data_IF_754672904032
#
_entry.id   IF_754672904032
#
_cell.length_a   1.000
_cell.length_b   1.000
_cell.length_c   1.000
_cell.angle_alpha   90.00
_cell.angle_beta   90.00
_cell.angle_gamma   90.00
#
_symmetry.space_group_name_H-M   'P 1'
#
loop_
_entity.id
_entity.type
_entity.pdbx_description
1 polymer ?
#
# COMPACT_ATOMS: atom_id res chain seq x y z
N UNK A 1 -3.44 20.92 38.55
CA UNK A 1 -4.30 20.78 38.77
C UNK A 1 -5.42 20.78 37.01
N UNK A 2 -5.53 19.52 37.15
CA UNK A 2 -6.84 19.77 35.67
C UNK A 2 -6.48 20.12 34.47
N UNK A 3 -5.55 19.87 33.29
CA UNK A 3 -5.63 20.17 32.22
C UNK A 3 -5.31 18.81 31.16
N UNK A 4 -5.62 17.69 32.29
CA UNK A 4 -5.54 16.35 31.24
C UNK A 4 -6.90 15.67 31.02
N UNK A 5 -7.90 16.65 30.85
CA UNK A 5 -9.14 16.12 30.46
C UNK A 5 -10.02 16.61 29.19
N UNK A 6 -9.13 16.94 28.25
CA UNK A 6 -9.89 17.77 26.51
C UNK A 6 -8.95 17.22 25.69
N UNK A 7 -7.96 16.25 25.68
CA UNK A 7 -7.47 15.77 24.27
C UNK A 7 -8.09 14.32 24.45
N UNK A 8 -9.64 14.42 23.95
CA UNK A 8 -10.16 13.45 23.11
C UNK A 8 -9.37 13.56 21.69
N UNK A 9 -8.52 13.45 21.30
CA UNK A 9 -7.98 13.00 20.04
C UNK A 9 -8.88 11.80 19.40
N UNK A 10 -9.90 12.21 19.19
CA UNK A 10 -10.69 11.24 18.10
C UNK A 10 -9.75 10.80 17.05
N UNK A 11 -9.97 9.57 17.53
CA UNK A 11 -9.54 8.58 16.21
C UNK A 11 -10.45 8.71 15.60
N UNK A 12 -10.55 9.50 14.56
CA UNK A 12 -12.08 9.63 13.30
C UNK A 12 -11.41 8.67 12.53
N UNK A 13 -11.95 7.72 12.59
CA UNK A 13 -12.66 6.57 11.41
C UNK A 13 -13.14 7.66 10.56
N UNK A 14 -12.99 8.42 9.92
CA UNK A 14 -13.60 9.67 9.02
C UNK A 14 -12.66 9.43 7.79
N UNK A 15 -11.73 8.76 8.02
CA UNK A 15 -10.50 8.79 6.85
C UNK A 15 -11.18 7.38 6.07
N UNK A 16 -12.04 6.42 5.90
CA UNK A 16 -12.73 5.16 5.00
C UNK A 16 -13.16 5.97 4.17
N UNK A 17 -11.89 6.51 2.95
CA UNK A 17 -12.40 7.04 1.70
C UNK A 17 -12.83 5.38 1.10
N UNK A 18 -14.10 5.17 0.83
CA UNK A 18 -14.65 4.24 0.68
C UNK A 18 -14.51 4.01 -0.98
N UNK A 19 -13.69 3.85 -1.56
CA UNK A 19 -13.75 4.06 -2.98
C UNK A 19 -13.59 2.81 -3.99
N UNK A 20 -14.39 2.19 -4.31
CA UNK A 20 -14.45 0.63 -4.99
C UNK A 20 -13.18 0.50 -5.66
N UNK A 21 -12.94 -0.96 -5.34
CA UNK A 21 -11.72 -1.59 -6.69
C UNK A 21 -12.42 -1.65 -7.69
N UNK A 22 -12.29 -0.94 -9.05
CA UNK A 22 -12.66 -1.28 -10.52
C UNK A 22 -11.59 -1.45 -10.74
N UNK A 23 -11.86 -2.44 -12.27
CA UNK A 23 -10.33 -2.98 -13.34
C UNK A 23 -11.38 -2.07 -14.20
N UNK A 24 -9.99 -2.00 -14.89
CA UNK A 24 -9.86 -0.97 -15.98
C UNK A 24 -9.20 -1.60 -17.27
N UNK A 25 -10.23 -2.58 -18.29
CA UNK A 25 -9.27 -2.99 -19.17
C UNK A 25 -10.09 -3.00 -20.24
N UNK A 26 -9.29 -3.14 -21.35
CA UNK A 26 -10.05 -3.63 -22.75
C UNK A 26 -10.24 -5.11 -23.22
N UNK A 27 -9.73 -5.90 -21.65
CA UNK A 27 -10.20 -7.29 -21.49
C UNK A 27 -11.44 -7.67 -21.36
N UNK A 28 -12.31 -8.85 -21.54
CA UNK A 28 -13.04 -9.40 -20.37
C UNK A 28 -12.49 -11.08 -20.33
N UNK A 29 -13.46 -10.81 -19.02
CA UNK A 29 -12.61 -12.64 -18.78
C UNK A 29 -13.52 -13.50 -19.85
N UNK A 30 -12.44 -14.75 -20.22
CA UNK A 30 -12.78 -15.90 -21.42
C UNK A 30 -12.30 -17.29 -21.22
N UNK A 31 -12.54 -17.82 -21.77
CA UNK A 31 -12.13 -19.49 -21.57
C UNK A 31 -12.64 -19.96 -19.97
N UNK A 32 -12.26 -20.63 -19.16
CA UNK A 32 -11.83 -20.98 -17.73
C UNK A 32 -12.21 -19.98 -16.89
N UNK A 33 -11.87 -18.88 -17.30
CA UNK A 33 -11.50 -17.33 -16.41
C UNK A 33 -12.77 -17.00 -15.75
N UNK A 34 -13.61 -17.04 -15.94
CA UNK A 34 -14.99 -16.59 -15.55
C UNK A 34 -15.35 -17.72 -14.57
N UNK A 35 -15.50 -18.78 -14.95
CA UNK A 35 -15.23 -20.10 -13.49
C UNK A 35 -14.84 -19.83 -12.53
N UNK A 36 -13.20 -19.60 -12.76
CA UNK A 36 -12.06 -19.76 -12.06
C UNK A 36 -12.89 -18.51 -10.94
N UNK A 37 -12.99 -17.52 -11.54
CA UNK A 37 -13.39 -16.31 -10.78
C UNK A 37 -14.95 -16.17 -10.17
N UNK A 38 -15.55 -16.93 -10.01
CA UNK A 38 -16.85 -17.47 -9.59
C UNK A 38 -16.62 -18.23 -8.36
N UNK A 39 -16.30 -19.40 -8.83
CA UNK A 39 -15.72 -20.62 -7.85
C UNK A 39 -14.51 -20.01 -6.72
N UNK A 40 -13.84 -18.71 -6.88
CA UNK A 40 -13.10 -18.43 -5.96
C UNK A 40 -13.32 -17.19 -5.33
N UNK A 41 -14.58 -16.77 -5.62
CA UNK A 41 -15.61 -15.57 -4.98
C UNK A 41 -15.95 -15.83 -3.61
N UNK A 42 -17.21 -17.39 -4.50
CA UNK A 42 -17.96 -17.86 -3.90
C UNK A 42 -17.30 -18.45 -2.44
N UNK A 43 -15.93 -19.36 -2.69
CA UNK A 43 -15.46 -19.74 -1.60
C UNK A 43 -14.76 -18.96 -0.21
N UNK A 44 -14.52 -17.99 -0.97
CA UNK A 44 -14.33 -16.73 0.18
C UNK A 44 -15.50 -16.54 0.92
N UNK A 45 -16.41 -16.22 0.22
CA UNK A 45 -17.60 -15.68 0.81
C UNK A 45 -18.63 -16.78 1.73
N UNK A 46 -18.12 -18.27 1.57
CA UNK A 46 -18.50 -19.35 1.88
C UNK A 46 -17.14 -19.09 3.90
N UNK A 47 -16.20 -18.49 3.55
CA UNK A 47 -15.13 -18.90 4.62
C UNK A 47 -13.67 -19.59 4.30
N UNK A 48 -13.77 -20.50 3.40
CA UNK A 48 -12.51 -20.90 2.69
C UNK A 48 -11.24 -20.27 3.02
N UNK A 49 -10.41 -20.53 3.65
CA UNK A 49 -9.19 -19.99 4.07
C UNK A 49 -8.10 -20.17 3.18
N UNK A 50 -8.00 -21.09 2.26
CA UNK A 50 -7.18 -21.29 1.40
C UNK A 50 -7.39 -22.02 0.13
N UNK A 51 -7.29 -21.58 -0.92
CA UNK A 51 -7.44 -21.43 -2.55
C UNK A 51 -6.97 -22.22 -3.10
N UNK A 52 -6.19 -22.62 -4.46
CA UNK A 52 -5.33 -22.52 -5.50
C UNK A 52 -5.44 -22.41 -6.87
N UNK A 53 -4.78 -21.50 -7.14
CA UNK A 53 -5.85 -20.97 -8.81
C UNK A 53 -4.46 -21.53 -9.72
N UNK A 54 -4.79 -22.70 -10.26
CA UNK A 54 -3.69 -23.73 -11.37
C UNK A 54 -3.82 -23.23 -12.50
N UNK A 55 -3.08 -22.54 -13.28
CA UNK A 55 -3.29 -21.92 -15.25
C UNK A 55 -1.61 -21.96 -15.18
N UNK A 56 -1.39 -22.34 -16.86
CA UNK A 56 -0.30 -21.98 -17.30
C UNK A 56 0.55 -20.44 -17.51
N UNK A 57 1.72 -20.36 -17.72
CA UNK A 57 2.00 -19.37 -18.22
C UNK A 57 1.17 -18.43 -18.77
N UNK A 58 0.98 -17.16 -18.86
CA UNK A 58 -0.10 -16.88 -20.35
C UNK A 58 -1.45 -16.73 -20.18
N UNK A 59 -1.86 -17.67 -19.17
CA UNK A 59 -3.19 -17.67 -19.46
C UNK A 59 -3.98 -17.18 -18.11
N UNK A 60 -3.23 -15.48 -17.93
CA UNK A 60 -4.40 -14.62 -17.67
C UNK A 60 -4.68 -14.48 -15.89
N UNK A 61 -3.85 -15.44 -15.15
CA UNK A 61 -3.86 -15.49 -13.74
C UNK A 61 -3.98 -13.80 -12.90
N UNK A 62 -3.21 -13.32 -12.95
CA UNK A 62 -3.66 -11.90 -12.80
C UNK A 62 -4.39 -11.13 -12.92
N UNK A 63 -5.03 -10.95 -14.14
CA UNK A 63 -6.37 -10.69 -14.92
C UNK A 63 -7.54 -11.31 -13.12
N UNK A 64 -7.28 -12.77 -13.59
CA UNK A 64 -8.81 -13.19 -12.58
C UNK A 64 -8.59 -13.02 -11.83
N UNK A 65 -7.59 -12.77 -10.54
CA UNK A 65 -6.89 -12.44 -9.50
C UNK A 65 -7.85 -10.91 -9.51
N UNK A 66 -7.06 -10.12 -10.48
CA UNK A 66 -8.16 -8.47 -10.20
C UNK A 66 -9.42 -8.45 -10.25
N UNK A 67 -9.81 -9.20 -11.05
CA UNK A 67 -11.16 -9.56 -11.12
C UNK A 67 -12.27 -9.82 -9.90
N UNK A 68 -11.35 -11.43 -9.23
CA UNK A 68 -11.87 -11.42 -7.66
C UNK A 68 -11.32 -10.62 -6.93
N UNK A 69 -10.67 -9.61 -7.06
CA UNK A 69 -10.63 -8.24 -6.11
C UNK A 69 -11.63 -7.65 -6.18
N UNK A 70 -11.71 -6.99 -7.49
CA UNK A 70 -12.88 -6.39 -7.92
C UNK A 70 -14.26 -6.78 -7.36
N UNK A 71 -14.46 -8.01 -7.70
CA UNK A 71 -15.75 -8.74 -6.32
C UNK A 71 -16.09 -8.65 -5.44
N UNK A 72 -14.44 -9.10 -4.80
CA UNK A 72 -14.93 -9.24 -2.99
C UNK A 72 -14.71 -8.16 -2.63
N UNK A 73 -14.11 -6.92 -2.94
CA UNK A 73 -14.10 -5.52 -2.56
C UNK A 73 -13.09 -5.55 -1.17
N UNK A 74 -12.37 -6.35 -0.89
CA UNK A 74 -11.29 -6.45 0.68
C UNK A 74 -9.98 -5.96 0.13
N UNK A 75 -9.36 -5.17 1.11
CA UNK A 75 -7.76 -5.06 1.30
C UNK A 75 -6.89 -6.09 0.75
N UNK A 76 -6.24 -6.29 -0.03
CA UNK A 76 -5.51 -7.68 -0.70
C UNK A 76 -3.88 -7.04 -0.25
N UNK A 77 -3.15 -8.24 -0.22
CA UNK A 77 -1.82 -8.38 -0.03
C UNK A 77 -1.30 -9.43 -1.22
N UNK A 78 -0.49 -9.05 -2.11
CA UNK A 78 0.16 -9.75 -3.25
C UNK A 78 1.59 -10.08 -2.77
N UNK A 79 1.83 -11.08 -2.34
CA UNK A 79 3.49 -11.42 -1.92
C UNK A 79 3.90 -12.28 -3.65
N UNK A 80 4.77 -11.70 -3.83
CA UNK A 80 5.96 -12.04 -4.50
C UNK A 80 7.24 -12.84 -3.67
N UNK A 81 7.81 -13.62 -5.12
CA UNK A 81 8.86 -15.02 -4.22
C UNK A 81 10.48 -13.60 -4.37
N UNK A 82 10.17 -12.85 -5.00
CA UNK A 82 11.25 -11.72 -5.13
C UNK A 82 10.87 -10.18 -5.38
N UNK A 83 11.60 -9.65 -5.90
CA UNK A 83 11.42 -8.18 -6.03
C UNK A 83 11.43 -8.24 -7.20
N UNK A 84 11.74 -9.12 -8.14
CA UNK A 84 11.46 -8.56 -10.01
C UNK A 84 10.06 -8.73 -10.26
N UNK A 85 9.95 -9.84 -9.56
CA UNK A 85 8.30 -10.89 -9.75
C UNK A 85 7.34 -9.38 -8.91
N UNK A 86 7.50 -9.41 -7.88
CA UNK A 86 7.03 -8.16 -7.18
C UNK A 86 6.51 -6.95 -7.98
N UNK A 87 7.86 -5.91 -8.26
CA UNK A 87 7.90 -5.00 -9.37
C UNK A 87 6.79 -5.46 -10.80
N UNK A 88 6.82 -6.52 -11.44
CA UNK A 88 5.64 -6.69 -12.36
C UNK A 88 4.57 -7.09 -12.08
N UNK A 89 4.22 -7.34 -10.83
CA UNK A 89 2.97 -7.60 -10.35
C UNK A 89 2.31 -6.26 -10.05
N UNK A 90 3.13 -5.31 -9.37
CA UNK A 90 2.54 -4.17 -9.24
C UNK A 90 2.57 -3.51 -10.75
N UNK A 91 2.96 -3.38 -11.23
CA UNK A 91 2.97 -2.75 -12.51
C UNK A 91 1.59 -3.28 -13.39
N UNK A 92 1.42 -4.53 -13.07
CA UNK A 92 0.41 -5.44 -13.81
C UNK A 92 -1.51 -4.55 -13.28
N UNK A 93 -0.77 -4.50 -11.85
CA UNK A 93 -2.30 -4.35 -10.82
C UNK A 93 -2.65 -2.69 -10.44
N UNK A 94 -1.51 -1.66 -11.35
CA UNK A 94 -1.29 -0.24 -11.21
C UNK A 94 -2.12 -0.34 -12.49
N UNK A 95 -1.71 -1.09 -13.36
CA UNK A 95 -2.82 -0.90 -14.99
C UNK A 95 -3.56 -1.27 -15.04
N UNK A 96 -4.15 -2.25 -14.19
CA UNK A 96 -5.75 -2.32 -14.20
C UNK A 96 -6.67 -1.93 -12.77
N UNK A 97 -5.68 -1.31 -11.49
CA UNK A 97 -6.64 -0.68 -10.90
C UNK A 97 -5.88 0.97 -10.70
N UNK A 98 -6.38 1.88 -11.90
CA UNK A 98 -5.52 3.21 -12.17
C UNK A 98 -5.99 4.23 -11.46
N UNK A 99 -7.22 3.99 -10.29
CA UNK A 99 -7.74 4.96 -9.69
C UNK A 99 -7.50 4.18 -8.28
N UNK A 100 -7.27 3.11 -8.21
CA UNK A 100 -7.40 2.61 -6.75
C UNK A 100 -5.73 2.73 -5.82
N UNK A 101 -5.45 2.15 -4.29
CA UNK A 101 -4.22 2.68 -4.08
C UNK A 101 -3.41 1.17 -4.16
N UNK A 102 -2.93 1.19 -5.11
CA UNK A 102 -1.87 0.25 -5.87
C UNK A 102 -0.54 0.55 -5.00
N UNK A 103 0.31 -0.10 -4.39
CA UNK A 103 1.74 0.24 -3.91
C UNK A 103 2.06 -1.25 -3.34
N UNK A 104 3.30 -0.59 -3.56
CA UNK A 104 5.28 -1.67 -3.83
C UNK A 104 5.56 -1.54 -2.42
N UNK A 105 5.54 -2.93 -2.02
CA UNK A 105 6.73 -2.93 -0.13
C UNK A 105 7.49 -3.87 -0.27
N UNK A 106 8.68 -3.53 -0.59
CA UNK A 106 10.17 -4.04 -0.73
C UNK A 106 10.94 -4.10 0.14
N UNK A 107 11.59 -4.84 1.05
CA UNK A 107 12.59 -4.88 1.65
C UNK A 107 13.99 -4.09 1.60
N UNK A 108 14.64 -3.38 2.46
CA UNK A 108 16.13 -3.16 1.96
C UNK A 108 17.03 -3.84 1.19
N UNK A 109 16.88 -5.24 2.28
CA UNK A 109 17.88 -6.47 1.20
C UNK A 109 17.77 -6.79 0.04
N UNK A 110 16.72 -6.50 -1.15
CA UNK A 110 16.36 -6.65 -1.91
C UNK A 110 17.07 -5.97 -2.97
N UNK A 111 17.68 -4.48 -2.48
CA UNK A 111 18.33 -3.95 -3.82
C UNK A 111 19.97 -3.82 -2.98
N UNK A 112 20.54 -4.76 -2.58
CA UNK A 112 21.86 -5.17 -2.52
C UNK A 112 22.35 -6.36 -3.29
N UNK A 113 21.19 -6.74 -3.92
CA UNK A 113 21.60 -7.36 -5.10
C UNK A 113 21.72 -6.78 -6.53
N UNK A 114 22.63 -7.14 -7.11
CA UNK A 114 22.79 -6.19 -8.70
C UNK A 114 21.61 -6.01 -9.59
N UNK A 115 21.46 -5.33 -10.14
CA UNK A 115 20.84 -4.58 -11.05
C UNK A 115 19.48 -5.25 -11.56
N UNK A 116 18.40 -4.21 -11.26
CA UNK A 116 16.95 -5.02 -11.95
C UNK A 116 16.45 -3.59 -12.76
N UNK A 117 16.34 -3.53 -13.90
CA UNK A 117 15.87 -2.63 -14.81
C UNK A 117 14.48 -2.41 -15.13
N UNK A 118 13.84 -1.91 -14.77
CA UNK A 118 12.23 -1.64 -14.65
C UNK A 118 12.00 -0.69 -16.38
N UNK A 119 11.48 -1.62 -17.11
CA UNK A 119 11.52 -0.84 -18.67
C UNK A 119 10.73 0.14 -18.95
N UNK A 120 9.55 0.73 -18.00
CA UNK A 120 8.17 1.50 -18.06
C UNK A 120 8.48 2.79 -17.16
N UNK A 121 9.44 2.99 -16.79
CA UNK A 121 9.46 4.38 -15.69
C UNK A 121 10.98 5.22 -16.19
N UNK A 122 11.69 4.82 -17.14
CA UNK A 122 12.80 5.40 -17.45
C UNK A 122 13.63 5.97 -16.50
N UNK A 123 13.39 5.34 -15.43
CA UNK A 123 14.44 5.86 -14.09
C UNK A 123 15.76 4.65 -13.79
N UNK A 124 16.65 5.24 -14.27
CA UNK A 124 17.89 4.72 -13.86
C UNK A 124 18.29 4.78 -12.38
N UNK A 125 18.44 4.16 -11.66
CA UNK A 125 18.52 4.53 -9.96
C UNK A 125 20.25 4.73 -9.52
N UNK A 126 20.73 5.64 -9.28
CA UNK A 126 22.13 6.06 -8.71
C UNK A 126 22.05 5.46 -7.53
N UNK A 127 23.16 5.10 -7.43
CA UNK A 127 23.75 4.01 -6.33
C UNK A 127 23.69 4.89 -5.07
N UNK A 128 23.42 3.91 -3.73
CA UNK A 128 23.35 3.87 -2.33
C UNK A 128 22.66 5.14 -1.72
N UNK A 129 22.80 6.40 -1.93
CA UNK A 129 21.96 7.51 -1.00
C UNK A 129 20.31 7.48 -1.19
N UNK A 130 20.47 7.19 -2.76
CA UNK A 130 18.97 7.68 -3.31
C UNK A 130 18.00 6.71 -3.36
N UNK A 131 18.57 5.62 -3.31
CA UNK A 131 17.66 4.24 -3.36
C UNK A 131 17.49 4.03 -1.75
N UNK A 132 17.66 3.99 -0.66
CA UNK A 132 17.24 3.93 0.67
C UNK A 132 16.31 4.97 0.46
N UNK A 133 16.22 6.36 0.14
CA UNK A 133 15.03 7.17 0.16
C UNK A 133 14.10 7.09 -0.86
N UNK A 134 14.51 6.39 -1.61
CA UNK A 134 12.86 5.80 -2.55
C UNK A 134 12.53 4.77 -2.12
N UNK A 135 13.03 3.77 -1.09
CA UNK A 135 12.09 2.44 -0.91
C UNK A 135 11.75 3.05 0.62
N UNK A 136 12.08 4.17 1.06
CA UNK A 136 11.47 4.32 2.33
C UNK A 136 10.12 5.03 2.14
N UNK A 137 10.04 6.08 0.93
CA UNK A 137 8.87 6.65 0.35
C UNK A 137 7.71 5.21 -0.12
N UNK A 138 8.36 4.86 -0.47
CA UNK A 138 7.53 3.48 -1.42
C UNK A 138 6.77 2.98 0.01
N UNK A 139 7.49 2.12 0.68
CA UNK A 139 7.29 2.00 1.94
C UNK A 139 6.12 2.86 3.10
N UNK A 140 6.17 4.02 3.02
CA UNK A 140 5.38 4.99 4.25
C UNK A 140 4.40 5.19 3.23
N UNK A 141 4.22 5.23 1.83
CA UNK A 141 3.38 5.14 0.97
C UNK A 141 2.37 4.26 1.24
N UNK A 142 3.08 3.08 0.90
CA UNK A 142 2.22 1.62 1.40
C UNK A 142 1.55 1.63 2.50
N UNK A 143 2.31 2.09 4.06
CA UNK A 143 2.09 2.05 5.42
C UNK A 143 0.31 2.97 5.23
N UNK A 144 1.03 3.99 4.94
CA UNK A 144 -0.17 5.20 4.99
C UNK A 144 -1.52 4.81 4.25
N UNK A 145 -1.37 4.26 3.18
CA UNK A 145 -2.32 3.56 1.96
C UNK A 145 -3.29 2.41 3.21
N UNK A 146 -2.81 1.84 3.78
CA UNK A 146 -3.24 0.89 4.21
C UNK A 146 -3.80 1.37 5.60
N UNK A 147 -3.51 2.59 6.38
CA UNK A 147 -4.31 3.22 7.60
C UNK A 147 -5.09 3.84 6.84
N UNK A 148 -5.35 4.78 5.52
CA UNK A 148 -6.08 5.43 5.64
C UNK A 148 -7.29 5.15 4.47
N UNK A 149 -6.87 4.24 4.17
CA UNK A 149 -7.58 3.70 2.71
C UNK A 149 -8.22 2.36 2.27
N UNK A 150 -9.45 1.83 2.57
CA UNK A 150 -10.20 0.39 2.02
C UNK A 150 -9.69 0.01 0.56
N UNK A 151 -9.92 0.42 0.13
CA UNK A 151 -9.33 0.38 -1.88
C UNK A 151 -7.52 0.16 -1.35
N UNK A 152 -6.94 -0.64 -0.97
CA UNK A 152 -5.70 -1.00 -0.84
C UNK A 152 -5.48 -1.96 -1.34
N UNK A 153 -4.40 -2.25 -2.52
CA UNK A 153 -3.86 -3.29 -3.32
C UNK A 153 -2.12 -3.39 -2.31
N UNK A 154 -1.45 -3.92 -1.76
CA UNK A 154 0.06 -3.80 -1.81
C UNK A 154 0.36 -5.28 -2.31
N UNK A 155 1.47 -4.76 -3.19
CA UNK A 155 2.58 -6.44 -3.62
C UNK A 155 4.05 -6.05 -3.21
N UNK A 156 3.82 -6.80 -2.43
CA UNK A 156 5.14 -7.21 -1.47
C UNK A 156 6.17 -8.27 -2.16
N UNK A 157 7.88 -8.27 -1.57
CA UNK A 157 8.24 -9.67 -1.54
C UNK A 157 8.11 -10.10 -0.39
N UNK A 158 8.21 -11.77 -0.34
CA UNK A 158 8.51 -12.40 0.92
C UNK A 158 9.55 -11.57 1.40
N UNK A 159 10.14 -11.23 1.33
CA UNK A 159 11.85 -10.74 2.04
C UNK A 159 11.14 -9.52 3.23
N UNK A 160 9.94 -8.77 2.89
CA UNK A 160 9.41 -7.99 3.97
C UNK A 160 8.74 -8.53 4.99
N UNK A 161 8.58 -9.88 5.17
CA UNK A 161 8.12 -10.82 6.12
C UNK A 161 8.78 -10.37 7.84
N UNK A 162 10.09 -9.80 7.18
CA UNK A 162 11.20 -9.95 8.00
C UNK A 162 11.63 -8.71 8.77
N UNK A 163 11.68 -8.20 10.00
CA UNK A 163 11.82 -6.71 10.17
C UNK A 163 10.71 -5.77 10.18
N UNK A 164 9.16 -5.96 10.25
CA UNK A 164 8.28 -5.18 9.85
C UNK A 164 8.03 -5.13 11.06
N UNK A 165 7.80 -3.30 11.93
CA UNK A 165 7.82 -2.68 13.05
C UNK A 165 5.86 -3.08 13.16
N UNK A 166 5.91 -2.65 15.01
CA UNK A 166 4.32 -2.87 14.97
C UNK A 166 3.77 -1.87 14.79
N UNK A 167 2.62 -1.97 13.99
CA UNK A 167 1.50 -1.56 13.14
C UNK A 167 0.88 -0.33 14.55
N UNK A 168 0.86 -0.33 15.64
CA UNK A 168 0.26 0.91 16.66
C UNK A 168 1.33 1.72 16.74
N UNK A 169 2.46 1.50 16.77
CA UNK A 169 3.73 2.44 16.92
C UNK A 169 3.52 3.18 15.74
N UNK A 170 3.04 2.64 14.22
CA UNK A 170 3.49 3.63 13.26
C UNK A 170 1.98 4.09 13.44
N UNK A 171 0.88 4.25 13.73
CA UNK A 171 -0.08 4.74 14.31
C UNK A 171 -0.33 5.85 14.95
N UNK A 172 0.75 5.54 15.98
CA UNK A 172 1.12 6.43 17.39
C UNK A 172 1.79 7.78 16.73
N UNK A 173 2.96 7.39 15.69
CA UNK A 173 3.51 8.13 15.02
C UNK A 173 2.84 9.13 14.19
N UNK A 174 1.61 9.40 13.96
CA UNK A 174 1.20 10.44 12.85
C UNK A 174 -0.22 10.82 13.83
N UNK A 175 -0.37 11.71 12.60
CA UNK A 175 -1.47 12.71 13.14
C UNK A 175 -1.63 13.21 12.14
N UNK A 176 -3.07 13.55 11.97
CA UNK A 176 -3.85 14.30 10.85
C UNK A 176 -4.30 15.66 10.74
N UNK A 177 -4.29 16.52 9.76
CA UNK A 177 -4.61 17.61 9.77
C UNK A 177 -5.77 18.03 8.81
N UNK A 178 -6.97 18.11 9.20
CA UNK A 178 -8.22 18.34 8.37
C UNK A 178 -7.83 20.10 7.70
N UNK A 179 -8.12 19.97 6.23
CA UNK A 179 -8.61 21.42 5.98
C UNK A 179 -9.28 22.51 6.66
N UNK A 180 -9.49 23.49 6.99
CA UNK A 180 -10.57 24.15 7.77
C UNK A 180 -10.96 24.00 9.53
N UNK A 181 -9.67 22.46 9.68
CA UNK A 181 -9.55 22.62 11.53
C UNK A 181 -9.12 23.74 12.16
N UNK A 182 -10.36 24.03 13.32
CA UNK A 182 -9.63 25.06 14.38
C UNK A 182 -8.63 24.35 15.51
N UNK A 183 -6.91 23.83 14.94
CA UNK A 183 -6.34 24.15 16.41
C UNK A 183 -5.30 25.36 15.94
N UNK A 184 -5.11 24.76 17.54
CA UNK A 184 -3.53 25.79 17.99
C UNK A 184 -2.37 25.73 17.31
N UNK A 185 -1.47 26.38 16.73
CA UNK A 185 -0.41 26.44 16.08
C UNK A 185 1.02 25.93 17.34
N UNK A 186 0.69 26.25 18.85
CA UNK A 186 0.98 25.34 19.63
C UNK A 186 0.91 23.36 19.96
N UNK A 187 -0.36 23.59 19.88
CA UNK A 187 -0.65 22.08 19.67
C UNK A 187 -0.05 21.44 18.47
N UNK A 188 0.05 21.94 17.67
CA UNK A 188 0.84 21.72 16.33
C UNK A 188 2.14 21.06 16.55
N UNK A 189 2.75 22.36 16.95
CA UNK A 189 4.14 22.28 17.27
C UNK A 189 4.90 21.13 18.05
N UNK A 190 3.85 21.15 19.30
CA UNK A 190 3.93 19.98 20.40
C UNK A 190 3.90 18.86 19.45
N UNK A 191 3.01 18.53 18.62
CA UNK A 191 2.65 16.48 18.38
C UNK A 191 3.66 16.63 17.44
N UNK A 192 4.68 18.09 16.30
CA UNK A 192 5.70 17.59 15.66
C UNK A 192 6.54 17.12 16.03
N UNK A 193 6.88 17.99 17.34
CA UNK A 193 7.99 17.64 18.13
C UNK A 193 8.34 16.00 19.04
N UNK A 194 7.00 15.78 19.48
CA UNK A 194 6.86 14.24 19.74
C UNK A 194 6.92 13.20 18.81
N UNK A 195 6.58 13.80 17.43
CA UNK A 195 6.91 12.70 16.49
C UNK A 195 8.71 13.15 15.57
N UNK A 196 9.77 13.62 16.86
CA UNK A 196 10.73 13.89 16.38
C UNK A 196 11.31 14.63 14.97
N UNK A 197 10.33 15.84 14.90
CA UNK A 197 10.26 16.70 13.75
C UNK A 197 11.04 17.61 14.74
N UNK A 198 12.25 18.33 13.74
CA UNK A 198 13.31 19.56 14.60
C UNK A 198 12.53 20.79 14.10
N UNK A 199 12.19 21.24 15.20
CA UNK A 199 11.76 22.94 14.74
C UNK A 199 13.32 23.91 14.73
N UNK A 200 12.75 24.51 13.42
CA UNK A 200 13.84 25.65 12.86
C UNK A 200 12.93 26.63 12.41
N UNK A 201 13.12 27.86 12.89
CA UNK A 201 12.49 28.56 13.15
C UNK A 201 13.41 30.00 11.96
N UNK A 202 14.39 29.51 11.41
CA UNK A 202 15.11 30.86 10.60
C UNK A 202 15.53 30.03 8.75
N UNK A 203 14.77 28.79 8.51
CA UNK A 203 15.76 28.50 7.35
C UNK A 203 14.27 27.62 6.56
N UNK A 204 13.88 28.07 5.63
CA UNK A 204 13.24 27.31 5.19
C UNK A 204 13.79 26.99 3.30
N UNK A 205 14.70 25.62 3.63
CA UNK A 205 15.18 25.06 2.66
C UNK A 205 14.54 24.01 2.48
N UNK A 206 13.93 23.61 1.60
CA UNK A 206 13.36 22.38 0.68
C UNK A 206 14.24 21.13 0.58
#
# INVERSE_FOLDING_TARGET
TNYMNEIQITQNNSLDIKKPFKVVSDFNPSGDQPEAIDNIVKSLNEGEQEQVLLGVTGSGKTFTMAKVIEKVQKPTLIMAPNKTLAAQLYGEMKNLFPDNAVEYFVSYYDYYTPEAYVPRSDTYIEKESSINEQIDRLRHSATRSLVERRDTIIVASVSCIYGIGSVDAYSSMSFTLDKNQSISREVIIRRLVELLYKRRDMDFRR
#
